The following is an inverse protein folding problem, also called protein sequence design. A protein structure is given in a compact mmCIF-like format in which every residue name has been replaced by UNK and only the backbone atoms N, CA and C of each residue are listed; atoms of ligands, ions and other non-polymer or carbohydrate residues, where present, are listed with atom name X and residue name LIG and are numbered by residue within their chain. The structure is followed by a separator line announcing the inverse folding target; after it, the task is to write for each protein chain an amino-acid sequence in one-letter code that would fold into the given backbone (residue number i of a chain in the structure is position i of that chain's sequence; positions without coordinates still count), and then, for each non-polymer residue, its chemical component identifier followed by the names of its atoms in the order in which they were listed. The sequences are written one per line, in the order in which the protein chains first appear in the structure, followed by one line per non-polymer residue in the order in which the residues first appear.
data_IF_102423371710
#
_entry.id   IF_102423371710
#
_cell.length_a   1.000
_cell.length_b   1.000
_cell.length_c   1.000
_cell.angle_alpha   90.00
_cell.angle_beta   90.00
_cell.angle_gamma   90.00
#
_symmetry.space_group_name_H-M   'P 1'
#
loop_
_entity.id
_entity.type
_entity.pdbx_description
1 polymer ?
#
# COMPACT_ATOMS: atom_id res chain seq x y z
N UNK A 1 30.73 15.59 -38.09
CA UNK A 1 29.35 16.45 -39.16
C UNK A 1 28.49 15.68 -38.61
N UNK A 2 27.79 15.98 -37.94
CA UNK A 2 26.34 14.99 -37.26
C UNK A 2 25.59 14.52 -39.05
N UNK A 3 25.37 13.83 -38.45
CA UNK A 3 23.93 12.78 -40.32
C UNK A 3 22.99 12.75 -39.88
N UNK A 4 22.79 12.66 -38.50
CA UNK A 4 21.37 12.23 -37.93
C UNK A 4 20.88 12.69 -36.36
N UNK A 5 20.00 13.16 -36.30
CA UNK A 5 19.53 12.91 -34.79
C UNK A 5 18.71 12.08 -34.40
N UNK A 6 18.61 11.03 -33.39
CA UNK A 6 17.32 10.48 -33.44
C UNK A 6 16.78 10.50 -31.93
N UNK A 7 15.53 11.73 -31.55
CA UNK A 7 14.95 11.29 -30.43
C UNK A 7 13.77 10.78 -30.02
N UNK A 8 14.00 10.00 -29.14
CA UNK A 8 13.47 8.59 -28.74
C UNK A 8 12.95 9.15 -27.25
N UNK A 9 11.39 9.35 -27.08
CA UNK A 9 10.56 9.46 -26.10
C UNK A 9 9.60 8.41 -25.86
N UNK A 10 9.30 8.27 -24.64
CA UNK A 10 8.72 6.82 -24.08
C UNK A 10 6.94 7.99 -23.52
N UNK A 11 5.82 7.61 -23.93
CA UNK A 11 4.77 8.58 -23.98
C UNK A 11 4.32 8.13 -22.38
N UNK A 12 4.29 8.76 -21.52
CA UNK A 12 3.57 8.54 -20.42
C UNK A 12 1.86 8.25 -20.58
N UNK A 13 1.71 7.62 -19.51
CA UNK A 13 0.52 6.86 -19.65
C UNK A 13 -0.77 8.32 -19.33
N UNK A 14 -2.01 7.89 -19.85
CA UNK A 14 -2.41 8.98 -20.21
C UNK A 14 -3.59 9.32 -18.64
N UNK A 15 -3.44 8.65 -17.59
CA UNK A 15 -4.04 8.57 -16.49
C UNK A 15 -2.94 8.72 -15.44
N UNK A 16 -1.53 9.01 -15.79
CA UNK A 16 -0.88 9.40 -14.57
C UNK A 16 -0.78 10.48 -13.67
N UNK A 17 -1.34 12.08 -14.32
CA UNK A 17 -1.49 12.89 -14.04
C UNK A 17 -2.52 12.58 -13.16
N UNK A 18 -3.54 12.56 -13.03
CA UNK A 18 -4.80 12.00 -12.42
C UNK A 18 -4.28 11.36 -11.05
N UNK A 19 -3.17 10.09 -11.62
CA UNK A 19 -3.90 8.88 -10.28
C UNK A 19 -2.64 9.82 -8.97
N UNK A 20 -1.38 10.62 -9.60
CA UNK A 20 -0.69 11.58 -8.61
C UNK A 20 -1.38 12.53 -7.75
N UNK A 21 -2.48 13.24 -8.48
CA UNK A 21 -3.18 13.95 -8.03
C UNK A 21 -4.49 13.06 -6.65
N UNK A 22 -4.70 12.13 -7.27
CA UNK A 22 -5.63 11.30 -6.34
C UNK A 22 -4.64 10.79 -5.17
N UNK A 23 -3.88 10.28 -5.45
CA UNK A 23 -2.69 9.80 -4.50
C UNK A 23 -2.52 11.22 -2.95
N UNK A 24 -2.27 11.79 -3.64
CA UNK A 24 -2.24 13.05 -3.09
C UNK A 24 -3.28 13.71 -2.26
N UNK A 25 -4.39 13.23 -3.01
CA UNK A 25 -5.81 14.01 -1.99
C UNK A 25 -5.81 12.71 -0.96
N UNK A 26 -5.55 11.36 -1.25
CA UNK A 26 -5.64 10.74 -0.36
C UNK A 26 -4.54 10.51 0.83
N UNK A 27 -3.18 11.70 1.14
CA UNK A 27 -2.35 11.79 1.76
C UNK A 27 -1.67 10.49 1.70
N UNK A 28 -1.32 9.81 0.43
CA UNK A 28 -0.53 9.36 -0.01
C UNK A 28 0.86 10.03 -0.58
N UNK A 29 2.12 9.57 0.14
CA UNK A 29 3.45 10.35 -0.62
C UNK A 29 4.01 9.02 -1.43
N UNK A 30 3.83 9.39 -2.48
CA UNK A 30 4.51 8.77 -3.85
C UNK A 30 5.85 9.12 -3.85
N UNK A 31 6.80 7.95 -4.44
CA UNK A 31 8.41 7.74 -4.48
C UNK A 31 8.31 7.43 -5.77
N UNK A 32 9.14 7.80 -6.56
CA UNK A 32 9.50 7.09 -7.79
C UNK A 32 11.23 6.33 -7.50
N UNK A 33 11.16 5.10 -8.21
CA UNK A 33 12.80 4.22 -7.73
C UNK A 33 12.50 3.97 -9.00
N UNK A 34 13.91 4.01 -9.69
CA UNK A 34 14.13 3.87 -10.77
C UNK A 34 15.80 3.38 -11.23
N UNK A 35 15.93 2.45 -11.96
CA UNK A 35 17.99 2.44 -12.43
C UNK A 35 18.14 3.34 -13.46
N UNK A 36 17.31 4.13 -14.23
CA UNK A 36 17.09 5.29 -14.81
C UNK A 36 18.27 6.01 -14.47
N UNK A 37 19.01 7.14 -15.37
CA UNK A 37 19.67 8.61 -15.00
C UNK A 37 19.01 9.29 -13.81
N UNK A 38 18.69 9.96 -12.75
CA UNK A 38 18.49 10.97 -12.35
C UNK A 38 17.52 12.62 -13.30
N UNK A 39 18.49 12.95 -14.24
CA UNK A 39 17.88 14.26 -14.92
C UNK A 39 16.65 13.75 -15.86
N UNK A 40 16.44 12.08 -16.61
CA UNK A 40 15.66 11.76 -17.03
C UNK A 40 14.56 11.52 -16.15
N UNK A 41 15.03 10.60 -14.84
CA UNK A 41 13.25 10.49 -13.98
C UNK A 41 12.65 11.31 -13.94
N UNK A 42 13.25 12.45 -13.60
CA UNK A 42 13.30 13.68 -12.83
C UNK A 42 12.36 14.45 -14.16
N UNK A 43 12.67 14.75 -14.92
CA UNK A 43 12.04 15.40 -16.53
C UNK A 43 10.55 14.51 -16.73
N UNK A 44 10.99 13.02 -16.93
CA UNK A 44 9.61 12.13 -17.08
C UNK A 44 8.67 12.61 -15.29
N UNK A 45 8.71 12.39 -14.30
CA UNK A 45 7.95 12.76 -13.14
C UNK A 45 7.58 14.20 -13.34
N UNK A 46 8.32 15.10 -13.42
CA UNK A 46 7.60 16.73 -13.77
C UNK A 46 6.43 16.46 -14.87
N UNK A 47 6.53 15.97 -15.97
CA UNK A 47 5.73 15.33 -16.76
C UNK A 47 4.30 15.11 -16.60
N UNK A 48 4.63 13.89 -15.46
CA UNK A 48 3.38 12.93 -15.12
C UNK A 48 3.08 14.10 -13.57
N UNK A 49 3.19 15.28 -13.82
CA UNK A 49 2.61 16.15 -12.28
C UNK A 49 3.38 15.85 -10.92
N UNK A 50 4.16 15.27 -10.89
CA UNK A 50 4.86 15.00 -9.52
C UNK A 50 5.59 16.49 -9.10
N UNK A 51 4.97 16.85 -8.26
CA UNK A 51 5.16 18.20 -7.51
C UNK A 51 6.63 18.01 -7.04
N UNK A 52 7.77 17.54 -6.31
CA UNK A 52 8.84 17.05 -5.94
C UNK A 52 9.97 16.47 -6.79
N UNK A 53 9.65 17.14 -7.73
CA UNK A 53 10.34 16.30 -8.74
C UNK A 53 11.63 16.34 -9.16
N UNK A 54 12.02 17.86 -8.47
CA UNK A 54 13.46 18.44 -8.12
C UNK A 54 13.77 17.58 -6.88
N UNK A 55 13.35 17.32 -5.93
CA UNK A 55 13.59 16.35 -5.33
C UNK A 55 14.05 15.40 -5.44
N UNK A 56 15.30 14.83 -6.29
CA UNK A 56 16.07 13.34 -6.55
C UNK A 56 17.22 13.25 -6.09
N UNK A 57 17.89 12.19 -6.13
CA UNK A 57 19.09 11.19 -5.73
C UNK A 57 19.69 10.65 -6.45
N UNK A 58 20.77 10.31 -6.66
CA UNK A 58 21.92 9.25 -7.40
C UNK A 58 22.35 8.21 -6.12
N UNK A 59 21.32 7.27 -6.35
CA UNK A 59 21.97 6.27 -4.81
C UNK A 59 23.30 5.00 -5.85
N UNK A 60 23.71 5.56 -7.23
CA UNK A 60 25.47 5.01 -7.47
C UNK A 60 26.33 5.49 -6.80
N UNK A 61 25.94 6.95 -6.12
CA UNK A 61 26.77 7.75 -5.39
C UNK A 61 26.57 6.94 -3.91
N UNK A 62 26.11 6.81 -3.48
CA UNK A 62 26.30 6.03 -1.93
C UNK A 62 26.59 5.02 -1.91
N UNK A 63 27.63 4.82 -0.83
CA UNK A 63 28.32 3.79 -0.56
C UNK A 63 28.17 2.94 0.81
N UNK A 64 27.34 3.55 1.71
CA UNK A 64 26.84 2.93 2.37
C UNK A 64 25.68 2.69 2.49
N UNK A 65 25.10 1.74 2.83
CA UNK A 65 23.38 1.16 2.82
C UNK A 65 22.72 2.02 4.36
N UNK A 66 23.44 1.91 5.30
CA UNK A 66 22.93 3.04 6.53
C UNK A 66 22.59 4.58 5.80
N UNK A 67 23.70 5.31 5.32
CA UNK A 67 22.84 6.55 4.46
C UNK A 67 21.31 6.23 3.87
N UNK A 68 20.95 5.21 3.28
CA UNK A 68 19.96 4.86 2.54
C UNK A 68 18.37 5.19 3.74
N UNK A 69 18.33 4.56 5.09
CA UNK A 69 17.70 5.47 5.90
C UNK A 69 17.70 6.44 6.20
N UNK A 70 19.02 7.64 6.35
CA UNK A 70 18.67 9.23 6.40
C UNK A 70 18.05 9.63 5.66
N UNK A 71 18.05 9.43 4.02
CA UNK A 71 17.81 10.31 2.97
C UNK A 71 16.64 10.07 2.87
N UNK A 72 15.83 8.66 2.75
CA UNK A 72 14.61 7.83 2.31
C UNK A 72 13.20 9.22 2.31
N UNK A 73 13.29 9.83 3.56
CA UNK A 73 12.23 10.50 3.49
C UNK A 73 12.82 12.27 3.10
N UNK A 74 13.73 12.44 2.99
CA UNK A 74 14.10 13.86 2.54
C UNK A 74 14.06 13.73 1.00
N UNK A 75 14.37 12.58 0.17
CA UNK A 75 13.89 12.78 -1.33
C UNK A 75 12.90 12.16 -1.52
N UNK A 76 12.24 12.54 -3.03
CA UNK A 76 11.08 11.85 -3.63
C UNK A 76 11.41 11.21 -5.00
N UNK A 77 12.55 10.94 -5.20
CA UNK A 77 12.69 10.26 -6.51
C UNK A 77 14.34 9.75 -6.08
N UNK A 78 14.54 8.54 -6.30
CA UNK A 78 15.49 7.80 -6.43
C UNK A 78 16.08 7.42 -7.55
N UNK A 79 16.98 7.59 -7.93
CA UNK A 79 17.72 7.17 -9.12
C UNK A 79 19.18 6.47 -9.11
N UNK A 80 19.08 5.49 -10.36
CA UNK A 80 20.51 4.53 -10.41
C UNK A 80 20.22 3.60 -9.35
N UNK A 81 19.29 3.07 -9.01
CA UNK A 81 18.79 2.31 -7.71
C UNK A 81 19.20 0.26 -8.26
N UNK A 82 20.25 0.13 -7.73
CA UNK A 82 20.35 -1.56 -7.67
C UNK A 82 19.02 -2.05 -7.22
N UNK A 83 19.30 -3.46 -7.56
CA UNK A 83 17.93 -4.33 -7.24
C UNK A 83 17.93 -4.73 -5.63
N UNK A 84 18.97 -4.55 -4.99
CA UNK A 84 19.36 -4.59 -3.52
C UNK A 84 19.04 -3.43 -3.10
N UNK A 85 19.22 -2.15 -3.62
CA UNK A 85 18.60 -0.70 -3.10
C UNK A 85 16.98 -0.77 -3.00
N UNK A 86 16.44 -1.08 -3.88
CA UNK A 86 14.88 -0.70 -4.31
C UNK A 86 14.39 -1.71 -2.61
N UNK A 87 15.00 -3.05 -2.41
CA UNK A 87 14.62 -3.69 -1.05
C UNK A 87 14.83 -2.85 0.43
N UNK A 88 15.87 -2.29 0.01
CA UNK A 88 16.73 -1.40 1.41
C UNK A 88 15.41 -0.33 1.53
N UNK A 89 15.64 0.92 0.33
CA UNK A 89 14.50 1.60 0.72
C UNK A 89 12.86 1.12 1.28
N UNK A 90 12.78 0.28 0.67
CA UNK A 90 11.19 -0.02 1.13
C UNK A 90 11.80 -0.38 3.01
N UNK A 91 12.46 -1.00 3.39
CA UNK A 91 12.79 -1.24 4.80
C UNK A 91 12.85 -0.05 5.03
N UNK A 92 13.95 0.77 4.80
CA UNK A 92 14.05 2.10 6.01
C UNK A 92 12.71 3.13 6.08
N UNK A 93 11.89 2.85 4.67
CA UNK A 93 10.69 3.27 5.21
C UNK A 93 9.79 2.36 5.94
N UNK A 94 9.40 0.86 5.76
CA UNK A 94 8.97 0.13 7.13
C UNK A 94 9.60 0.95 8.47
N UNK A 95 10.48 0.88 8.56
CA UNK A 95 11.44 1.31 10.01
C UNK A 95 11.15 2.29 10.77
N UNK A 96 10.74 3.39 9.73
CA UNK A 96 10.43 4.79 10.48
C UNK A 96 9.07 4.55 10.45
N UNK A 97 8.23 3.43 10.28
CA UNK A 97 6.66 3.40 10.56
C UNK A 97 5.99 4.16 9.24
N UNK A 98 6.31 3.87 8.51
CA UNK A 98 5.59 3.72 7.08
C UNK A 98 4.65 2.59 6.78
N UNK A 99 3.52 2.86 6.55
CA UNK A 99 2.87 1.16 5.74
C UNK A 99 3.58 1.72 4.24
N UNK A 100 4.23 0.90 3.13
CA UNK A 100 4.59 0.92 1.80
C UNK A 100 3.97 -0.02 1.32
N UNK A 101 3.48 0.74 0.04
CA UNK A 101 2.64 -0.04 -1.13
C UNK A 101 3.87 0.11 -2.46
N UNK A 102 4.26 -0.87 -2.89
CA UNK A 102 5.33 -0.96 -3.83
C UNK A 102 4.84 -1.73 -5.03
N UNK A 103 4.72 -0.79 -6.44
CA UNK A 103 4.41 -1.31 -7.74
C UNK A 103 5.99 -1.18 -8.64
N UNK A 104 5.87 -2.93 -9.18
CA UNK A 104 7.19 -3.28 -9.98
C UNK A 104 6.71 -4.21 -10.96
N UNK A 105 7.29 -4.23 -12.04
CA UNK A 105 6.88 -5.10 -13.00
C UNK A 105 7.68 -6.16 -13.42
N UNK A 106 9.59 -5.88 -13.16
CA UNK A 106 10.69 -6.46 -13.26
C UNK A 106 10.88 -8.01 -12.64
N UNK A 107 11.42 -8.82 -12.94
CA UNK A 107 12.14 -9.55 -12.11
C UNK A 107 13.17 -9.03 -10.70
N UNK A 108 13.42 -7.90 -11.38
CA UNK A 108 14.30 -7.20 -10.69
C UNK A 108 13.68 -6.44 -9.30
N UNK A 109 12.70 -6.33 -9.46
CA UNK A 109 11.66 -5.67 -8.12
C UNK A 109 11.41 -6.49 -7.45
N UNK A 110 11.26 -8.31 -7.82
CA UNK A 110 10.44 -9.42 -6.86
C UNK A 110 11.04 -9.45 -5.40
N UNK A 111 12.57 -8.93 -5.09
CA UNK A 111 12.82 -8.50 -3.73
C UNK A 111 12.14 -7.66 -3.00
N UNK A 112 12.06 -6.45 -3.46
CA UNK A 112 11.42 -5.57 -2.72
C UNK A 112 9.85 -5.26 -2.82
N UNK A 113 9.26 -5.76 -3.63
CA UNK A 113 7.52 -6.27 -3.69
C UNK A 113 7.48 -7.43 -2.65
N UNK A 114 8.38 -8.19 -2.85
CA UNK A 114 8.26 -9.31 -1.23
C UNK A 114 8.44 -8.31 -0.06
N UNK A 115 8.75 -7.82 0.09
CA UNK A 115 9.62 -7.05 1.64
C UNK A 115 8.31 -6.05 1.33
N UNK A 116 7.65 -5.68 0.61
CA UNK A 116 6.37 -4.13 1.11
C UNK A 116 5.22 -4.88 1.95
N UNK A 117 4.47 -3.59 2.25
CA UNK A 117 2.96 -4.17 2.87
C UNK A 117 1.89 -4.41 2.14
N UNK A 118 2.17 -4.16 1.15
CA UNK A 118 1.58 -4.38 -0.26
C UNK A 118 2.38 -4.22 -1.51
N UNK A 119 2.09 -5.60 -2.38
CA UNK A 119 2.94 -5.24 -3.36
C UNK A 119 1.59 -5.43 -4.83
N UNK A 120 1.91 -4.33 -5.78
CA UNK A 120 1.48 -4.52 -6.73
C UNK A 120 1.73 -4.49 -8.07
N UNK A 121 1.57 -5.45 -9.00
CA UNK A 121 1.95 -5.51 -10.40
C UNK A 121 1.44 -5.19 -11.44
N UNK A 122 1.60 -5.01 -12.52
CA UNK A 122 0.46 -5.00 -14.09
C UNK A 122 0.53 -6.50 -14.80
N UNK A 123 -0.70 -6.33 -15.29
CA UNK A 123 -0.41 -7.39 -16.46
C UNK A 123 0.48 -7.98 -17.06
N UNK A 124 1.35 -7.36 -18.02
CA UNK A 124 2.49 -6.87 -18.88
C UNK A 124 3.53 -7.32 -17.99
N UNK A 125 4.10 -7.38 -16.70
CA UNK A 125 4.98 -7.90 -15.24
C UNK A 125 5.46 -9.65 -15.70
N UNK A 126 6.57 -10.09 -15.62
CA UNK A 126 7.33 -11.00 -15.12
C UNK A 126 6.22 -11.98 -14.56
N UNK A 127 5.72 -13.05 -14.84
CA UNK A 127 5.59 -14.21 -14.63
C UNK A 127 5.86 -14.41 -12.57
N UNK A 128 7.29 -13.91 -12.44
CA UNK A 128 7.95 -13.94 -11.15
C UNK A 128 7.26 -12.70 -10.32
N UNK A 129 7.19 -11.95 -10.81
CA UNK A 129 6.29 -10.56 -10.08
C UNK A 129 5.21 -10.76 -10.03
N UNK A 130 4.24 -11.92 -10.81
CA UNK A 130 3.27 -11.66 -10.67
C UNK A 130 2.90 -12.40 -9.33
N UNK A 131 3.39 -13.97 -9.58
CA UNK A 131 3.46 -14.85 -7.98
C UNK A 131 3.68 -14.40 -7.19
N UNK A 132 4.94 -13.43 -6.75
CA UNK A 132 5.24 -12.35 -5.43
C UNK A 132 4.32 -11.46 -4.98
N UNK A 133 3.40 -10.48 -5.68
CA UNK A 133 2.52 -9.86 -5.44
C UNK A 133 1.14 -10.39 -5.04
N UNK A 134 0.56 -9.36 -4.10
CA UNK A 134 -0.20 -9.44 -3.69
C UNK A 134 -1.52 -9.32 -4.56
N UNK A 135 -1.07 -7.95 -5.52
CA UNK A 135 -2.01 -7.54 -6.52
C UNK A 135 -2.34 -7.41 -7.46
N UNK A 136 -2.91 -8.29 -8.47
CA UNK A 136 -2.56 -8.16 -10.00
C UNK A 136 -3.01 -7.19 -10.78
N UNK A 137 -3.55 -6.22 -11.11
CA UNK A 137 -3.87 -5.31 -12.14
C UNK A 137 -4.12 -6.31 -13.12
N UNK A 138 -5.63 -6.26 -14.01
CA UNK A 138 -6.16 -7.21 -15.23
C UNK A 138 -6.32 -6.44 -16.47
N UNK A 139 -5.96 -5.15 -16.04
CA UNK A 139 -5.80 -3.54 -17.15
C UNK A 139 -4.52 -3.11 -16.81
N UNK A 140 -3.65 -2.77 -17.68
CA UNK A 140 -2.64 -1.53 -17.62
C UNK A 140 -2.83 -0.30 -17.61
N UNK A 141 -3.76 0.27 -16.76
CA UNK A 141 -4.72 1.07 -16.06
C UNK A 141 -4.32 1.28 -14.50
N UNK A 142 -3.80 2.43 -14.30
CA UNK A 142 -3.32 2.86 -12.88
C UNK A 142 -4.73 3.50 -12.73
N UNK A 143 -5.82 3.81 -13.13
CA UNK A 143 -6.94 4.30 -12.67
C UNK A 143 -7.79 3.02 -11.75
N UNK A 144 -7.68 2.04 -11.83
CA UNK A 144 -7.93 0.63 -10.91
C UNK A 144 -7.82 0.93 -9.87
N UNK A 145 -6.30 1.56 -9.14
CA UNK A 145 -6.13 1.63 -7.83
C UNK A 145 -7.00 2.28 -7.45
N UNK A 146 -7.48 3.32 -7.68
CA UNK A 146 -8.49 4.62 -6.86
C UNK A 146 -9.74 3.17 -6.31
N UNK A 147 -10.04 2.38 -7.21
CA UNK A 147 -11.69 1.23 -7.11
C UNK A 147 -10.69 0.43 -5.85
N UNK A 148 -9.47 -0.35 -6.20
CA UNK A 148 -9.03 -1.23 -5.13
C UNK A 148 -8.57 -0.74 -4.09
N UNK A 149 -8.11 1.15 -3.54
CA UNK A 149 -8.62 1.71 -2.62
C UNK A 149 -9.86 2.18 -1.64
N UNK A 150 -10.53 2.02 -2.34
CA UNK A 150 -12.40 2.63 -2.09
C UNK A 150 -12.95 1.38 -1.62
N UNK A 151 -12.65 -0.03 -2.32
CA UNK A 151 -12.61 -1.58 -1.69
C UNK A 151 -12.17 -2.26 -0.47
N UNK A 152 -10.73 -1.39 -0.39
CA UNK A 152 -9.90 -1.92 0.86
C UNK A 152 -10.83 -1.19 1.97
N UNK A 153 -11.13 0.42 1.94
CA UNK A 153 -12.28 0.63 2.59
C UNK A 153 -13.14 0.07 3.50
N UNK A 154 -13.70 -0.05 2.28
CA UNK A 154 -15.08 -0.64 2.80
C UNK A 154 -14.69 -1.61 3.47
N UNK A 155 -14.02 -2.72 2.78
CA UNK A 155 -13.47 -3.82 3.45
C UNK A 155 -13.69 -3.93 5.70
N UNK A 156 -12.31 -2.61 5.49
CA UNK A 156 -11.97 -2.62 6.55
C UNK A 156 -13.24 -1.97 7.20
N UNK A 157 -13.86 -0.90 6.88
CA UNK A 157 -15.00 -0.95 7.96
C UNK A 157 -15.79 -1.89 8.06
N UNK A 158 -16.26 -2.67 7.14
CA UNK A 158 -17.13 -3.39 7.10
C UNK A 158 -16.14 -4.69 8.68
N UNK A 159 -15.28 -5.06 8.78
CA UNK A 159 -14.34 -5.56 9.34
C UNK A 159 -14.41 -5.29 10.99
N UNK A 160 -14.43 -3.81 11.12
CA UNK A 160 -14.22 -3.13 12.04
C UNK A 160 -15.94 -2.56 12.80
N UNK A 161 -17.17 -2.69 11.67
CA UNK A 161 -18.06 -2.87 12.44
C UNK A 161 -18.34 -4.32 12.97
N UNK A 162 -18.38 -5.36 12.10
CA UNK A 162 -18.36 -6.75 12.82
C UNK A 162 -17.31 -6.91 14.11
N UNK A 163 -16.29 -6.64 14.14
CA UNK A 163 -15.90 -6.57 15.44
C UNK A 163 -15.96 -5.65 16.77
N UNK A 164 -16.72 -4.70 16.33
CA UNK A 164 -17.20 -3.61 17.67
C UNK A 164 -18.36 -4.23 17.88
N UNK A 165 -19.53 -4.61 16.90
CA UNK A 165 -20.37 -5.56 17.44
C UNK A 165 -19.82 -6.65 18.54
N UNK A 166 -18.97 -7.81 18.07
CA UNK A 166 -18.30 -8.82 18.94
C UNK A 166 -17.73 -8.44 20.38
N UNK A 167 -17.28 -6.97 20.27
CA UNK A 167 -16.75 -6.62 21.10
C UNK A 167 -17.75 -5.93 22.46
N UNK A 168 -18.47 -5.37 22.02
CA UNK A 168 -19.79 -4.76 23.04
C UNK A 168 -20.16 -5.89 23.71
N UNK A 169 -20.86 -6.87 23.11
CA UNK A 169 -21.24 -8.52 23.54
C UNK A 169 -20.38 -8.81 24.29
N UNK A 170 -19.02 -8.88 24.18
CA UNK A 170 -18.41 -9.64 25.32
C UNK A 170 -17.91 -8.60 26.51
N UNK A 171 -18.06 -7.79 25.88
CA UNK A 171 -18.31 -6.73 27.39
C UNK A 171 -19.56 -6.43 28.16
N UNK A 172 -20.66 -6.62 27.57
CA UNK A 172 -22.10 -6.61 27.91
C UNK A 172 -22.10 -8.17 28.99
N UNK A 173 -21.48 -9.31 28.24
CA UNK A 173 -21.81 -10.83 29.02
C UNK A 173 -20.90 -10.44 30.25
N UNK A 174 -19.98 -9.78 30.22
CA UNK A 174 -18.94 -9.87 31.39
C UNK A 174 -19.34 -8.78 32.46
N UNK A 175 -19.77 -7.75 32.20
CA UNK A 175 -20.82 -6.81 32.97
C UNK A 175 -21.91 -7.97 33.86
N UNK A 176 -22.52 -8.68 33.05
CA UNK A 176 -24.07 -9.14 33.60
C UNK A 176 -23.33 -10.25 34.80
N UNK A 177 -22.25 -10.76 34.36
CA UNK A 177 -21.88 -12.09 34.90
C UNK A 177 -21.39 -11.52 36.37
N UNK A 178 -20.62 -10.22 36.04
CA UNK A 178 -20.48 -9.41 37.40
C UNK A 178 -21.35 -9.26 38.48
N UNK A 179 -22.24 -8.92 37.43
CA UNK A 179 -23.83 -8.08 38.01
C UNK A 179 -24.48 -9.63 38.72
N UNK A 180 -24.87 -10.82 38.58
CA UNK A 180 -25.08 -11.77 39.12
C UNK A 180 -24.27 -12.34 39.90
N UNK A 181 -23.30 -12.42 40.12
CA UNK A 181 -22.36 -12.69 40.88
C UNK A 181 -22.61 -11.58 42.39
N UNK A 182 -22.56 -10.42 42.37
CA UNK A 182 -22.79 -9.22 43.39
C UNK A 182 -24.18 -9.56 44.02
N UNK A 183 -25.26 -9.99 43.34
CA UNK A 183 -26.67 -10.35 43.47
C UNK A 183 -26.85 -11.30 43.68
N UNK A 184 -25.97 -12.48 44.02
CA UNK A 184 -26.27 -13.32 44.15
C UNK A 184 -27.43 -14.13 43.40
N UNK A 185 -27.70 -13.82 42.22
CA UNK A 185 -28.94 -14.19 41.39
C UNK A 185 -28.72 -15.33 40.30
N UNK A 186 -29.27 -16.13 39.80
CA UNK A 186 -28.87 -17.18 38.80
C UNK A 186 -28.72 -16.78 37.46
N UNK A 187 -27.95 -16.91 36.32
CA UNK A 187 -28.43 -15.92 35.36
C UNK A 187 -29.18 -16.10 34.26
N UNK A 188 -29.64 -15.01 34.05
CA UNK A 188 -30.79 -14.75 33.32
C UNK A 188 -31.51 -15.40 31.76
N UNK A 189 -30.20 -15.62 31.53
CA UNK A 189 -30.52 -16.23 29.67
C UNK A 189 -30.20 -17.82 29.71
N UNK A 190 -31.01 -18.35 29.27
CA UNK A 190 -30.80 -20.19 29.19
C UNK A 190 -30.19 -20.03 27.67
N UNK A 191 -28.75 -21.00 27.74
CA UNK A 191 -28.00 -21.21 26.50
C UNK A 191 -29.00 -21.18 24.85
N UNK A 192 -30.28 -21.57 24.68
CA UNK A 192 -30.70 -21.22 23.68
C UNK A 192 -31.02 -20.13 22.92
N UNK A 193 -31.47 -19.30 24.35
CA UNK A 193 -31.47 -17.72 24.34
C UNK A 193 -30.26 -17.23 23.85
N UNK A 194 -29.59 -17.18 24.28
CA UNK A 194 -28.44 -16.76 23.81
C UNK A 194 -27.75 -16.85 22.47
N UNK A 195 -27.84 -17.83 22.09
CA UNK A 195 -27.38 -18.70 20.69
C UNK A 195 -29.02 -18.00 19.61
N UNK A 196 -29.72 -17.69 20.42
CA UNK A 196 -31.06 -17.01 19.40
C UNK A 196 -30.33 -15.79 18.90
N UNK A 197 -29.89 -15.37 20.13
CA UNK A 197 -30.11 -13.43 20.12
C UNK A 197 -28.25 -13.42 19.04
N UNK A 198 -27.53 -14.00 19.18
CA UNK A 198 -25.94 -14.58 18.36
C UNK A 198 -26.37 -14.38 17.02
N UNK A 199 -27.63 -15.57 16.44
CA UNK A 199 -27.56 -15.96 15.03
C UNK A 199 -28.46 -14.41 14.43
N UNK A 200 -29.35 -13.94 15.53
CA UNK A 200 -29.77 -12.99 15.12
C UNK A 200 -29.17 -11.40 14.85
N UNK A 201 -28.47 -11.22 15.63
CA UNK A 201 -27.51 -9.70 15.77
C UNK A 201 -25.68 -10.37 15.28
N UNK A 202 -25.46 -11.56 15.40
CA UNK A 202 -24.05 -11.82 14.56
C UNK A 202 -24.29 -12.37 13.40
N UNK A 203 -25.31 -12.94 13.23
CA UNK A 203 -25.55 -14.02 11.56
C UNK A 203 -26.38 -12.80 10.91
N UNK A 204 -27.14 -11.73 10.93
CA UNK A 204 -27.84 -10.99 10.41
C UNK A 204 -26.68 -9.94 10.17
N UNK A 205 -25.83 -9.16 10.70
CA UNK A 205 -24.79 -8.05 10.73
C UNK A 205 -23.53 -8.77 9.43
N UNK A 206 -23.75 -10.02 9.73
CA UNK A 206 -22.71 -10.37 8.91
C UNK A 206 -22.31 -10.78 7.65
N UNK A 207 -23.88 -10.71 6.85
CA UNK A 207 -23.86 -10.62 5.54
C UNK A 207 -24.35 -9.27 5.19
#
# INVERSE_FOLDING_TARGET
DIIASIELSDPLRKNAKEMLGFFKGEVVTVKVISGDNPLTVSSIAKQAGLEDYESYIDLSTIKNDDEIMEIVDKYSIFARVSQNQKSLLVQALQAKGHTVAMTGDGVNDVIALRQADCSITLPEASDVAKQVSQIVLLNSDFSVLKDVLMEGRRVVNNITNVATIFFIKTLYSVMLSILNIITCTAFPFMPIQITLIDLAIEGYTSF
#
